data_IF_351505302279
#
_entry.id   IF_351505302279
#
_cell.length_a   1.000
_cell.length_b   1.000
_cell.length_c   1.000
_cell.angle_alpha   90.00
_cell.angle_beta   90.00
_cell.angle_gamma   90.00
#
_symmetry.space_group_name_H-M   'P 1'
#
loop_
_entity.id
_entity.type
_entity.pdbx_description
1 polymer ?
#
# COMPACT_ATOMS: atom_id res chain seq x y z
N UNK A 1 -11.13 7.63 -12.82
CA UNK A 1 -10.28 6.49 -12.11
C UNK A 1 -11.07 5.89 -11.73
N UNK A 2 -10.41 4.18 -11.97
CA UNK A 2 -10.96 2.85 -11.14
C UNK A 2 -10.07 2.48 -10.38
N UNK A 3 -10.72 1.78 -8.71
CA UNK A 3 -10.14 1.23 -7.77
C UNK A 3 -9.78 -0.06 -8.15
N UNK A 4 -8.66 -0.53 -8.43
CA UNK A 4 -8.29 -2.25 -9.38
C UNK A 4 -8.08 -3.32 -8.20
N UNK A 5 -7.82 -3.01 -6.94
CA UNK A 5 -7.07 -3.46 -5.76
C UNK A 5 -7.40 -2.40 -4.28
N UNK A 6 -7.50 -3.53 -3.21
CA UNK A 6 -6.81 -3.10 -1.53
C UNK A 6 -6.14 -3.33 -1.53
N UNK A 7 -5.04 -3.48 -0.82
CA UNK A 7 -3.92 -3.92 0.03
C UNK A 7 -3.86 -3.73 1.49
N UNK A 8 -3.64 -4.85 2.07
CA UNK A 8 -3.05 -4.30 3.26
C UNK A 8 -2.27 -5.24 4.26
N UNK A 9 -1.90 -4.86 5.16
CA UNK A 9 -0.92 -5.17 6.28
C UNK A 9 -1.42 -5.92 7.09
N UNK A 10 -2.47 -6.38 7.51
CA UNK A 10 -3.38 -6.70 8.29
C UNK A 10 -5.04 -6.94 8.32
N UNK A 11 -6.09 -7.59 9.12
CA UNK A 11 -6.79 -7.24 9.14
C UNK A 11 -7.32 -6.14 9.56
N UNK A 12 -8.23 -5.51 8.57
CA UNK A 12 -8.97 -3.76 9.04
C UNK A 12 -10.13 -3.59 7.82
N UNK A 13 -10.85 -2.53 8.55
CA UNK A 13 -12.32 -2.49 8.22
C UNK A 13 -12.25 -2.38 6.40
N UNK A 14 -11.14 -1.70 6.52
CA UNK A 14 -10.53 -1.32 4.73
C UNK A 14 -10.95 -2.22 3.57
N UNK A 15 -11.18 -3.80 4.56
CA UNK A 15 -11.36 -5.04 3.41
C UNK A 15 -12.84 -5.32 3.45
N UNK A 16 -13.69 -4.68 4.76
CA UNK A 16 -14.69 -4.83 4.25
C UNK A 16 -15.69 -3.85 3.65
N UNK A 17 -15.05 -2.46 3.33
CA UNK A 17 -15.61 -1.57 2.35
C UNK A 17 -14.66 -2.01 0.99
N UNK A 18 -13.56 -2.87 1.11
CA UNK A 18 -13.64 -3.20 -0.43
C UNK A 18 -14.53 -4.26 -1.19
N UNK A 19 -14.39 -5.41 -0.14
CA UNK A 19 -15.28 -6.35 -0.34
C UNK A 19 -16.77 -5.92 -0.69
N UNK A 20 -17.25 -5.01 0.55
CA UNK A 20 -18.72 -4.26 -0.43
C UNK A 20 -19.08 -4.07 -1.71
N UNK A 21 -17.61 -2.99 -2.28
CA UNK A 21 -17.47 -2.81 -3.48
C UNK A 21 -17.13 -3.29 -4.31
N UNK A 22 -17.23 -4.57 -4.36
CA UNK A 22 -16.88 -6.31 -5.08
C UNK A 22 -15.32 -5.28 -5.58
N UNK A 23 -14.06 -4.64 -4.78
CA UNK A 23 -12.71 -4.60 -5.21
C UNK A 23 -12.04 -5.70 -4.40
N UNK A 24 -11.23 -6.42 -5.51
CA UNK A 24 -10.14 -7.42 -4.61
C UNK A 24 -9.36 -6.90 -3.86
N UNK A 25 -9.28 -7.87 -2.87
CA UNK A 25 -7.73 -7.27 -1.87
C UNK A 25 -7.04 -8.56 -1.45
N UNK A 26 -6.32 -8.01 -0.98
CA UNK A 26 -4.93 -8.61 -0.49
C UNK A 26 -4.18 -8.16 0.19
N UNK A 27 -3.56 -9.74 1.24
CA UNK A 27 -3.12 -8.61 3.03
C UNK A 27 -1.46 -9.24 2.84
N UNK A 28 -0.80 -8.51 2.99
CA UNK A 28 0.73 -8.84 2.43
C UNK A 28 1.31 -8.84 4.68
N UNK A 29 0.95 -9.27 5.29
CA UNK A 29 1.48 -8.97 6.86
C UNK A 29 3.01 -9.05 7.27
N UNK A 30 3.28 -8.43 8.00
CA UNK A 30 4.80 -7.94 8.10
C UNK A 30 4.99 -9.42 8.80
N UNK A 31 4.44 -9.97 9.83
CA UNK A 31 4.49 -11.41 10.72
C UNK A 31 4.53 -12.52 9.68
N UNK A 32 4.44 -12.61 8.69
CA UNK A 32 4.64 -13.95 7.97
C UNK A 32 5.65 -13.67 7.17
N UNK A 33 6.96 -13.11 7.05
CA UNK A 33 7.88 -12.93 6.16
C UNK A 33 9.22 -12.52 6.99
N UNK A 34 10.34 -13.42 6.90
CA UNK A 34 11.72 -13.29 7.39
C UNK A 34 12.26 -11.86 7.98
N UNK A 35 11.73 -11.30 7.28
CA UNK A 35 12.36 -9.84 7.45
C UNK A 35 11.71 -8.32 7.06
N UNK A 36 12.17 -7.16 7.09
CA UNK A 36 11.50 -6.24 6.34
C UNK A 36 11.69 -6.17 4.25
N UNK A 37 12.89 -6.54 4.70
CA UNK A 37 13.16 -6.57 3.25
C UNK A 37 12.04 -7.39 2.29
N UNK A 38 12.31 -8.91 2.87
CA UNK A 38 11.29 -9.97 2.36
C UNK A 38 9.32 -9.61 1.93
N UNK A 39 9.45 -9.09 3.77
CA UNK A 39 7.87 -8.60 3.11
C UNK A 39 7.98 -7.51 2.11
N UNK A 40 8.86 -6.12 1.96
CA UNK A 40 8.57 -5.07 0.90
C UNK A 40 8.67 -5.65 -0.49
N UNK A 41 9.77 -6.70 -0.73
CA UNK A 41 9.59 -7.11 -1.95
C UNK A 41 8.38 -8.15 -2.06
N UNK A 42 7.65 -8.71 -1.14
CA UNK A 42 6.00 -9.20 -1.21
C UNK A 42 4.83 -8.55 -1.68
N UNK A 43 5.38 -7.08 -0.58
CA UNK A 43 3.80 -6.20 -1.07
C UNK A 43 4.09 -5.27 -2.24
N UNK A 44 5.12 -5.10 -3.01
CA UNK A 44 5.39 -5.01 -3.99
C UNK A 44 4.98 -5.46 -5.24
N UNK A 45 5.55 -6.80 -5.23
CA UNK A 45 4.42 -7.83 -5.87
C UNK A 45 3.36 -8.29 -6.01
N UNK A 46 2.78 -7.97 -4.80
CA UNK A 46 1.15 -8.22 -5.08
C UNK A 46 0.30 -7.21 -5.55
N UNK A 47 1.03 -6.04 -5.18
CA UNK A 47 0.60 -4.48 -5.47
C UNK A 47 1.25 -4.54 -7.38
N UNK A 48 1.86 -5.07 -7.34
CA UNK A 48 1.73 -5.46 -9.25
C UNK A 48 1.21 -6.15 -9.98
N UNK A 49 1.25 -7.18 -9.06
CA UNK A 49 0.34 -8.30 -10.00
C UNK A 49 -1.15 -7.53 -10.22
N UNK A 50 -1.45 -6.74 -9.82
CA UNK A 50 -2.77 -5.80 -10.36
C UNK A 50 -2.47 -4.64 -11.29
N UNK A 51 -1.36 -4.72 -11.65
CA UNK A 51 -1.19 -3.80 -13.15
C UNK A 51 -1.20 -2.36 -12.73
N UNK A 52 -1.08 -1.76 -11.46
CA UNK A 52 -1.85 -0.43 -11.28
C UNK A 52 -1.03 0.80 -11.90
N UNK A 53 -1.79 2.03 -12.53
CA UNK A 53 -1.22 3.17 -12.69
C UNK A 53 -0.98 3.91 -11.78
N UNK A 54 -1.25 3.50 -10.95
CA UNK A 54 -0.83 4.57 -8.66
C UNK A 54 -1.52 4.14 -7.97
N UNK A 55 -0.49 4.30 -7.13
CA UNK A 55 -0.72 3.58 -5.82
C UNK A 55 -0.62 4.82 -4.78
N UNK A 56 -2.14 4.64 -4.46
CA UNK A 56 -2.17 5.53 -3.13
C UNK A 56 -2.22 4.63 -1.84
N UNK A 57 -0.96 5.48 -0.78
CA UNK A 57 -0.61 5.08 0.20
C UNK A 57 -1.04 5.55 1.53
N UNK A 58 -2.39 6.70 1.09
CA UNK A 58 -2.68 7.32 2.66
C UNK A 58 -3.96 6.23 3.44
N UNK A 59 -3.35 6.48 4.53
CA UNK A 59 -3.78 5.80 5.53
C UNK A 59 -3.11 4.03 5.98
N UNK A 60 -2.05 4.02 4.72
CA UNK A 60 -0.89 3.22 5.04
C UNK A 60 -0.12 3.00 6.08
N UNK A 61 0.10 2.27 7.63
CA UNK A 61 0.78 3.09 8.18
C UNK A 61 2.07 1.93 8.82
N UNK A 62 2.44 1.70 7.47
CA UNK A 62 3.95 0.81 7.29
C UNK A 62 4.71 1.57 6.58
N UNK A 63 6.06 2.12 6.68
CA UNK A 63 7.02 2.69 5.56
C UNK A 63 7.27 2.15 4.47
N UNK A 64 7.09 2.10 3.23
CA UNK A 64 7.09 1.63 2.25
C UNK A 64 8.93 1.27 1.80
N UNK A 65 8.98 -0.05 1.61
CA UNK A 65 10.55 0.37 1.48
C UNK A 65 11.04 0.15 0.08
N UNK A 66 12.40 0.32 -0.16
CA UNK A 66 13.26 0.61 -1.60
C UNK A 66 12.76 -0.24 -2.56
N UNK A 67 12.07 -1.57 -2.59
CA UNK A 67 11.93 -2.02 -3.59
C UNK A 67 10.85 -1.90 -4.00
N UNK A 68 9.70 -1.57 -3.35
CA UNK A 68 8.42 -0.73 -3.54
C UNK A 68 8.49 0.17 -4.00
N UNK A 69 9.34 1.49 -3.85
CA UNK A 69 8.97 3.17 -4.19
C UNK A 69 9.78 2.73 -5.98
N UNK A 70 11.30 2.14 -5.72
CA UNK A 70 11.66 1.75 -7.13
C UNK A 70 10.76 1.35 -7.97
N UNK A 71 10.01 0.26 -8.05
CA UNK A 71 8.94 -0.40 -8.80
C UNK A 71 7.52 0.69 -9.15
N UNK A 72 7.21 1.52 -7.97
CA UNK A 72 6.73 2.33 -8.70
C UNK A 72 7.12 4.19 -8.20
N UNK A 73 8.22 4.09 -8.67
CA UNK A 73 8.67 5.53 -8.69
C UNK A 73 7.66 6.83 -9.48
N UNK A 74 7.52 7.86 -9.18
CA UNK A 74 6.30 8.55 -9.48
C UNK A 74 5.33 8.20 -9.21
N UNK A 75 4.71 7.10 -9.18
CA UNK A 75 3.19 6.73 -9.08
C UNK A 75 2.51 6.54 -7.44
N UNK A 76 3.78 6.48 -6.64
CA UNK A 76 3.10 6.23 -4.99
C UNK A 76 2.41 7.78 -4.77
N UNK A 77 1.45 8.16 -4.84
CA UNK A 77 0.62 9.32 -3.71
C UNK A 77 0.44 8.80 -2.17
N UNK A 78 0.58 10.01 -1.50
CA UNK A 78 0.41 9.88 0.09
C UNK A 78 -0.57 11.46 0.41
N UNK A 79 -0.98 11.82 1.49
CA UNK A 79 -1.36 12.84 1.98
C UNK A 79 -0.88 12.82 3.27
N UNK A 80 -1.04 14.32 3.88
CA UNK A 80 -0.46 15.03 5.07
C UNK A 80 -1.67 15.62 5.73
N UNK A 81 -1.93 15.57 7.00
CA UNK A 81 -3.04 16.59 7.50
C UNK A 81 -2.16 17.86 7.90
N UNK A 82 -0.91 18.46 6.96
CA UNK A 82 -0.50 19.72 7.57
C UNK A 82 0.30 20.16 6.18
N UNK A 83 0.72 21.36 6.20
CA UNK A 83 1.20 22.26 4.77
C UNK A 83 2.49 21.91 5.16
N UNK A 84 3.22 21.17 4.20
CA UNK A 84 4.08 20.90 4.44
C UNK A 84 5.55 22.01 3.57
N UNK A 85 6.24 22.19 4.68
CA UNK A 85 7.08 21.17 5.37
C UNK A 85 6.58 21.55 6.44
N UNK A 86 5.69 22.29 7.31
CA UNK A 86 5.26 22.89 8.33
C UNK A 86 4.86 21.35 9.23
N UNK A 87 4.95 21.57 10.03
CA UNK A 87 4.24 19.88 11.28
C UNK A 87 4.58 18.84 10.61
N UNK A 88 6.07 18.13 10.44
CA UNK A 88 6.44 16.92 10.14
C UNK A 88 6.13 15.89 10.94
N UNK A 89 5.68 14.90 10.68
CA UNK A 89 5.62 13.29 11.59
C UNK A 89 4.96 12.28 10.56
#
# INVERSE_FOLDING_TARGET
ARVVAVGTDRVCTALDIAGEALVPTFTTALSEHPDRSAWDAAIAEATAAHNPDIVISAGFMKILGPQFISRFTGRVLNTHPALLPAFPG
#
